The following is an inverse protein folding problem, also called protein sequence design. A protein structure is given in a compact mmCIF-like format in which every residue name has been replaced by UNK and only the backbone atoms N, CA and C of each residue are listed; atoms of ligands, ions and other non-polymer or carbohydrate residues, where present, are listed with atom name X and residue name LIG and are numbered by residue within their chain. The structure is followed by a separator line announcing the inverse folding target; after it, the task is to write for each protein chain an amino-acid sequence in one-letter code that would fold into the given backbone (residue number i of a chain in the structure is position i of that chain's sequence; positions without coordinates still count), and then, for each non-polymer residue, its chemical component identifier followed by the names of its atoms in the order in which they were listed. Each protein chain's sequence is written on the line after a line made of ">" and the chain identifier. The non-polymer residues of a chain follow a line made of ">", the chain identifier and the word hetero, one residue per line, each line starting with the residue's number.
data_IF_345603057240
#
_entry.id   IF_345603057240
#
_cell.length_a   1.000
_cell.length_b   1.000
_cell.length_c   1.000
_cell.angle_alpha   90.00
_cell.angle_beta   90.00
_cell.angle_gamma   90.00
#
_symmetry.space_group_name_H-M   'P 1'
#
loop_
_entity.id
_entity.type
_entity.pdbx_description
1 polymer ?
#
# COMPACT_ATOMS: atom_id res chain seq x y z
N UNK A 1 15.74 42.68 -32.03
CA UNK A 1 14.97 43.64 -30.45
C UNK A 1 13.83 43.89 -30.20
N UNK A 2 13.32 43.64 -28.92
CA UNK A 2 12.08 43.82 -28.18
C UNK A 2 11.91 43.14 -27.42
N UNK A 3 12.40 43.76 -25.99
CA UNK A 3 12.49 43.18 -24.69
C UNK A 3 11.32 42.99 -24.43
N UNK A 4 10.78 41.98 -23.22
CA UNK A 4 9.20 41.89 -22.48
C UNK A 4 9.86 40.89 -21.41
N UNK A 5 10.24 41.58 -20.31
CA UNK A 5 10.89 41.04 -19.38
C UNK A 5 9.05 41.22 -18.14
N UNK A 6 8.42 39.73 -18.04
CA UNK A 6 7.14 39.55 -17.09
C UNK A 6 8.32 39.21 -15.62
N UNK A 7 7.98 40.56 -14.95
CA UNK A 7 8.46 40.29 -13.52
C UNK A 7 6.90 39.70 -12.69
N UNK A 8 6.99 38.97 -11.72
CA UNK A 8 5.93 38.20 -11.58
C UNK A 8 6.62 37.84 -9.80
N UNK A 9 5.80 38.98 -9.23
CA UNK A 9 6.43 38.84 -7.44
C UNK A 9 5.86 37.91 -6.62
N UNK A 10 7.32 37.04 -6.10
CA UNK A 10 6.77 36.18 -5.03
C UNK A 10 6.11 37.39 -3.59
N UNK A 11 4.92 36.92 -3.42
CA UNK A 11 4.31 36.83 -2.07
C UNK A 11 4.34 36.06 -0.96
N UNK A 12 5.25 36.21 0.19
CA UNK A 12 5.28 35.15 1.15
C UNK A 12 4.19 35.75 1.91
N UNK A 13 3.43 34.39 2.11
CA UNK A 13 2.32 34.31 3.20
C UNK A 13 2.77 33.91 4.64
N UNK A 14 2.42 34.42 5.70
CA UNK A 14 3.12 34.37 7.11
C UNK A 14 3.10 33.07 7.94
N UNK A 15 3.88 32.59 8.30
CA UNK A 15 3.59 31.30 8.99
C UNK A 15 2.91 31.24 10.48
N UNK A 16 1.94 30.14 10.87
CA UNK A 16 1.04 29.85 11.99
C UNK A 16 1.98 28.71 12.45
N UNK A 17 2.12 28.99 13.42
CA UNK A 17 3.15 28.17 14.71
C UNK A 17 1.69 27.72 15.41
N UNK A 18 1.36 26.40 15.45
CA UNK A 18 0.56 25.79 16.00
C UNK A 18 1.38 24.92 16.99
N UNK A 19 1.35 25.60 18.85
CA UNK A 19 2.21 24.69 19.45
C UNK A 19 0.89 23.67 20.42
N UNK A 20 1.07 22.63 19.78
CA UNK A 20 0.31 21.31 20.50
C UNK A 20 0.83 21.51 21.65
N UNK A 21 0.46 21.81 23.23
CA UNK A 21 0.92 20.80 24.76
C UNK A 21 0.96 19.11 24.64
N UNK A 22 1.89 18.86 24.90
CA UNK A 22 1.49 17.19 25.49
C UNK A 22 1.18 17.01 26.64
N UNK A 23 0.09 16.71 27.29
CA UNK A 23 -0.28 16.37 28.73
C UNK A 23 0.10 15.00 28.72
N UNK A 24 1.30 14.45 29.91
CA UNK A 24 1.32 13.52 30.13
C UNK A 24 0.52 12.91 30.76
N UNK A 25 0.12 11.35 30.93
CA UNK A 25 -0.71 10.84 31.34
C UNK A 25 -0.13 9.72 31.97
N UNK A 26 0.40 10.28 33.25
CA UNK A 26 1.08 9.17 34.64
C UNK A 26 -0.06 7.76 34.83
N UNK A 27 0.77 7.01 34.38
CA UNK A 27 -0.05 5.50 34.87
C UNK A 27 0.65 4.40 35.25
N UNK A 28 -0.05 4.56 36.76
CA UNK A 28 0.86 3.44 38.00
C UNK A 28 -0.03 2.38 37.96
N UNK A 29 0.68 0.72 37.35
CA UNK A 29 0.07 -0.68 37.41
C UNK A 29 0.85 -1.57 38.47
N UNK A 30 0.24 -1.22 39.05
CA UNK A 30 0.37 -2.52 40.36
C UNK A 30 0.32 -4.03 39.66
N UNK A 31 1.71 -5.19 39.81
CA UNK A 31 0.85 -6.34 39.56
C UNK A 31 1.31 -6.83 40.68
N UNK A 32 0.41 -7.13 41.52
CA UNK A 32 0.31 -8.51 42.39
C UNK A 32 -0.39 -10.14 41.96
N UNK A 33 0.41 -10.76 40.97
CA UNK A 33 0.64 -11.87 40.71
C UNK A 33 0.79 -13.39 41.58
N UNK A 34 -0.07 -13.63 42.00
CA UNK A 34 -0.09 -14.97 43.18
C UNK A 34 -0.22 -16.44 42.42
N UNK A 35 0.59 -17.37 43.02
CA UNK A 35 0.67 -18.69 42.47
C UNK A 35 -0.76 -18.91 42.71
N UNK A 36 -1.28 -20.07 41.49
CA UNK A 36 -1.79 -21.03 41.99
C UNK A 36 -1.90 -22.30 41.18
N UNK A 37 -1.29 -23.41 41.82
CA UNK A 37 -0.75 -24.70 40.77
C UNK A 37 -2.18 -25.49 40.91
N UNK A 38 -2.47 -26.05 39.92
CA UNK A 38 -3.37 -26.92 39.75
C UNK A 38 -3.39 -27.98 38.79
N UNK A 39 -3.26 -29.34 39.30
CA UNK A 39 -2.49 -30.58 39.14
C UNK A 39 -3.35 -30.78 38.45
N UNK A 40 -3.39 -31.13 37.30
CA UNK A 40 -4.72 -32.19 35.84
C UNK A 40 -4.06 -34.22 36.04
N UNK A 41 -5.12 -34.93 35.94
CA UNK A 41 -4.72 -35.97 36.22
C UNK A 41 -4.24 -36.62 34.72
N UNK A 42 -3.17 -37.43 34.45
CA UNK A 42 -2.53 -38.69 33.29
C UNK A 42 -3.94 -39.38 32.96
N UNK A 43 -4.45 -39.16 31.90
CA UNK A 43 -4.98 -40.10 31.40
C UNK A 43 -4.23 -40.77 29.91
N UNK A 44 -3.68 -41.90 29.91
CA UNK A 44 -3.16 -42.31 28.60
C UNK A 44 -4.35 -43.37 28.26
N UNK A 45 -4.58 -42.61 27.03
CA UNK A 45 -5.81 -43.32 25.89
C UNK A 45 -4.66 -43.62 24.97
N UNK A 46 -3.51 -44.41 24.50
CA UNK A 46 -3.44 -44.98 23.46
C UNK A 46 -4.21 -45.13 22.13
N UNK A 47 -4.77 -44.47 21.71
CA UNK A 47 -5.31 -44.77 20.09
C UNK A 47 -3.95 -44.39 18.96
N UNK A 48 -3.75 -45.31 18.16
CA UNK A 48 -3.34 -45.43 16.81
C UNK A 48 -4.37 -44.68 15.59
N UNK A 49 -3.80 -43.47 15.78
CA UNK A 49 -4.39 -42.58 14.62
C UNK A 49 -3.12 -42.83 13.55
N UNK A 50 -3.27 -43.16 12.59
CA UNK A 50 -2.24 -43.23 11.31
C UNK A 50 -2.63 -41.62 10.72
N UNK A 51 -1.51 -40.96 11.26
CA UNK A 51 -1.17 -39.20 10.69
C UNK A 51 -0.50 -39.06 9.63
N UNK A 52 -1.85 -39.38 8.70
CA UNK A 52 -1.76 -38.84 7.36
C UNK A 52 -1.85 -36.89 7.86
N UNK A 53 -0.27 -36.79 7.90
CA UNK A 53 -0.07 -34.93 7.77
C UNK A 53 -0.95 -34.52 6.62
N UNK A 54 -1.78 -34.06 7.04
CA UNK A 54 -2.00 -32.88 5.89
C UNK A 54 -1.45 -32.06 5.58
N UNK A 55 -0.64 -32.34 4.12
CA UNK A 55 0.46 -31.40 3.01
C UNK A 55 0.39 -29.98 3.59
N UNK A 56 0.87 -29.44 4.81
CA UNK A 56 1.64 -28.05 4.99
C UNK A 56 0.37 -27.07 3.37
N UNK A 57 -0.53 -26.10 3.33
CA UNK A 57 -0.19 -25.54 2.30
C UNK A 57 0.56 -24.60 2.30
N UNK A 58 0.85 -24.44 0.72
CA UNK A 58 1.63 -24.07 -0.18
C UNK A 58 2.18 -22.67 0.35
N UNK A 59 3.21 -22.25 0.98
CA UNK A 59 3.23 -21.21 1.67
C UNK A 59 3.68 -19.98 0.36
N UNK A 60 2.73 -19.38 0.47
CA UNK A 60 2.50 -18.05 -0.14
C UNK A 60 4.06 -17.62 -0.89
N UNK A 61 4.37 -17.14 -2.46
CA UNK A 61 5.43 -16.90 -3.31
C UNK A 61 5.72 -15.42 -2.31
N UNK A 62 6.96 -15.32 -1.98
CA UNK A 62 7.14 -13.33 -0.97
C UNK A 62 7.57 -13.00 -2.74
N UNK A 63 6.72 -11.82 -3.10
CA UNK A 63 6.79 -11.31 -4.39
C UNK A 63 8.29 -11.20 -4.58
N UNK A 64 9.00 -10.76 -5.68
CA UNK A 64 10.31 -10.56 -5.74
C UNK A 64 10.53 -9.46 -7.08
N UNK A 65 11.35 -8.55 -7.00
CA UNK A 65 10.97 -7.05 -7.83
C UNK A 65 11.69 -7.85 -8.96
N UNK A 66 12.48 -8.73 -9.38
CA UNK A 66 12.46 -9.49 -10.56
C UNK A 66 11.31 -9.76 -11.36
N UNK A 67 10.55 -10.72 -10.75
CA UNK A 67 9.11 -10.75 -11.20
C UNK A 67 8.30 -9.73 -12.11
N UNK A 68 8.37 -9.11 -11.53
CA UNK A 68 7.90 -6.90 -11.87
C UNK A 68 7.80 -6.76 -13.60
N UNK A 69 6.81 -6.79 -13.80
CA UNK A 69 6.90 -6.21 -15.73
C UNK A 69 6.33 -5.09 -15.75
N UNK A 70 7.13 -3.97 -15.14
CA UNK A 70 6.68 -2.81 -15.42
C UNK A 70 5.79 -2.44 -17.01
N UNK A 71 6.58 -3.13 -17.98
CA UNK A 71 5.72 -3.01 -19.22
C UNK A 71 4.32 -3.45 -19.54
N UNK A 72 3.70 -4.22 -17.91
CA UNK A 72 2.35 -4.82 -18.55
C UNK A 72 1.76 -3.63 -17.37
N UNK A 73 1.76 -2.46 -17.06
CA UNK A 73 1.24 -1.29 -16.72
C UNK A 73 1.06 -0.18 -17.39
N UNK A 74 0.38 0.45 -16.97
CA UNK A 74 -0.16 1.56 -17.98
C UNK A 74 -0.25 3.06 -17.03
N UNK A 75 0.83 3.78 -17.62
CA UNK A 75 0.49 5.46 -16.80
C UNK A 75 -0.83 5.99 -17.55
N UNK A 76 -1.38 6.11 -18.35
CA UNK A 76 -2.88 6.49 -18.81
C UNK A 76 -4.02 6.02 -17.89
N UNK A 77 -3.39 5.00 -17.47
CA UNK A 77 -4.51 4.17 -16.67
C UNK A 77 -4.37 4.88 -15.11
N UNK A 78 -3.13 5.20 -14.53
CA UNK A 78 -2.92 5.85 -13.53
C UNK A 78 -2.67 7.27 -12.76
N UNK A 79 -3.58 8.11 -14.77
CA UNK A 79 -3.52 9.64 -14.25
C UNK A 79 -4.48 9.54 -13.60
N UNK A 80 -5.71 8.94 -13.25
CA UNK A 80 -7.15 9.87 -12.67
C UNK A 80 -6.51 9.55 -11.11
N UNK A 81 -4.96 9.31 -10.81
CA UNK A 81 -5.02 8.62 -9.24
C UNK A 81 -4.39 10.21 -8.93
N UNK A 82 -3.96 11.45 -9.65
CA UNK A 82 -3.13 12.49 -9.39
C UNK A 82 -1.73 11.82 -9.53
N UNK A 83 -0.95 11.10 -9.42
CA UNK A 83 0.48 10.90 -9.72
C UNK A 83 1.20 11.70 -10.93
N UNK A 84 2.27 12.45 -10.48
CA UNK A 84 2.91 13.08 -11.31
C UNK A 84 4.57 13.21 -10.94
N UNK A 85 5.27 13.10 -12.30
CA UNK A 85 6.67 12.44 -11.81
C UNK A 85 7.40 14.04 -11.29
N UNK A 86 8.29 13.68 -10.48
CA UNK A 86 8.85 14.80 -9.51
C UNK A 86 7.98 15.18 -8.27
N UNK A 87 7.35 14.45 -7.91
CA UNK A 87 6.45 14.21 -6.29
C UNK A 87 7.59 13.84 -5.35
N UNK A 88 7.06 14.16 -4.43
CA UNK A 88 8.08 13.23 -3.15
C UNK A 88 7.52 12.54 -2.74
N UNK A 89 8.02 11.65 -2.05
CA UNK A 89 7.66 9.74 -1.93
C UNK A 89 6.46 10.16 -0.92
N UNK A 90 5.87 10.80 -0.38
CA UNK A 90 4.76 11.16 0.99
C UNK A 90 3.69 11.79 -0.13
N UNK A 91 3.90 12.68 -0.96
CA UNK A 91 2.92 13.28 -1.51
C UNK A 91 2.20 11.77 -2.98
N UNK A 92 3.34 11.17 -3.35
CA UNK A 92 3.00 9.86 -4.48
C UNK A 92 1.79 8.70 -3.19
N UNK A 93 2.78 8.07 -2.60
CA UNK A 93 1.92 7.57 -1.82
C UNK A 93 0.96 7.90 -0.80
N UNK A 94 0.11 9.36 -0.70
CA UNK A 94 -0.79 9.77 -0.51
C UNK A 94 -1.63 10.05 -1.34
N UNK A 95 -1.31 10.23 -2.59
CA UNK A 95 -2.47 10.25 -3.71
C UNK A 95 -2.75 9.20 -4.42
N UNK A 96 -1.91 8.29 -4.03
CA UNK A 96 -3.13 6.15 -4.45
C UNK A 96 -3.51 6.05 -3.26
N UNK A 97 -3.05 6.44 -1.96
CA UNK A 97 -4.21 6.46 -0.70
C UNK A 97 -5.46 6.95 -0.62
N UNK A 98 -5.62 8.18 -1.31
CA UNK A 98 -6.52 8.87 -1.63
C UNK A 98 -7.19 8.05 -3.10
N UNK A 99 -6.76 7.65 -3.81
CA UNK A 99 -7.41 7.41 -4.83
C UNK A 99 -7.58 5.85 -4.71
N UNK A 100 -7.26 5.11 -3.92
CA UNK A 100 -8.21 4.05 -3.43
C UNK A 100 -8.94 4.14 -2.31
N UNK A 101 -9.43 5.54 -1.71
CA UNK A 101 -10.06 5.70 -0.61
C UNK A 101 -12.08 5.41 -1.44
N UNK A 102 -12.55 4.92 -0.56
CA UNK A 102 -13.90 4.61 -0.60
C UNK A 102 -14.83 6.13 -0.93
N UNK A 103 -14.99 6.32 -1.44
CA UNK A 103 -16.57 7.47 -1.47
C UNK A 103 -17.23 7.70 -0.65
N UNK A 104 -17.71 6.61 -0.15
CA UNK A 104 -18.57 6.54 0.94
C UNK A 104 -17.98 5.30 2.06
N UNK A 105 -18.17 5.57 2.62
CA UNK A 105 -17.35 4.47 4.05
C UNK A 105 -18.53 3.51 4.61
N UNK A 106 -19.35 3.33 3.12
CA UNK A 106 -20.14 1.81 3.57
C UNK A 106 -19.29 0.38 3.17
N UNK A 107 -18.11 0.35 2.79
CA UNK A 107 -17.70 -0.45 2.38
C UNK A 107 -16.00 -0.53 2.58
N UNK A 108 -15.61 -2.01 2.91
CA UNK A 108 -14.51 -2.06 2.94
C UNK A 108 -13.08 -2.24 2.03
N UNK A 109 -12.57 -1.31 1.70
CA UNK A 109 -11.59 -1.90 0.57
C UNK A 109 -10.12 -2.57 1.31
N UNK A 110 -9.65 -3.28 0.76
CA UNK A 110 -8.95 -4.17 0.81
C UNK A 110 -7.47 -3.69 -0.01
N UNK A 111 -6.33 -3.49 1.12
CA UNK A 111 -5.02 -2.74 0.21
C UNK A 111 -4.07 -3.79 0.35
N UNK A 112 -3.05 -3.55 -0.27
CA UNK A 112 -1.53 -4.51 -0.03
C UNK A 112 -0.71 -3.60 -0.59
N UNK A 113 0.29 -3.24 0.00
CA UNK A 113 2.15 -2.47 -0.07
C UNK A 113 2.84 -3.54 -0.16
N UNK A 114 3.61 -3.74 -0.91
CA UNK A 114 4.98 -4.28 -0.91
C UNK A 114 6.37 -2.64 -1.36
N UNK A 115 7.07 -3.03 -0.64
CA UNK A 115 8.57 -2.10 -0.94
C UNK A 115 9.68 -3.04 -1.20
N UNK A 116 10.42 -2.35 -1.60
CA UNK A 116 11.86 -2.79 -2.46
C UNK A 116 12.45 -1.31 -2.31
N UNK A 117 13.53 -1.64 -1.28
CA UNK A 117 13.58 -0.08 -1.00
C UNK A 117 15.58 -0.52 -1.61
N UNK A 118 16.18 0.71 -1.97
CA UNK A 118 17.87 -0.10 -2.80
C UNK A 118 18.50 1.49 -2.47
N UNK A 119 19.64 1.11 -2.50
CA UNK A 119 20.69 2.66 -2.00
C UNK A 119 20.62 3.99 -2.88
N UNK A 120 19.45 3.69 -4.26
CA UNK A 120 19.88 4.59 -5.04
C UNK A 120 18.12 4.85 -5.11
N UNK A 121 17.66 4.41 -4.49
CA UNK A 121 15.73 4.59 -4.60
C UNK A 121 14.80 3.68 -3.88
N UNK A 122 13.86 3.14 -4.27
CA UNK A 122 13.16 2.52 -3.78
C UNK A 122 11.52 2.45 -4.76
N UNK A 123 11.18 0.69 -5.06
CA UNK A 123 9.99 0.64 -5.54
C UNK A 123 8.14 0.25 -4.76
N UNK A 124 7.50 0.46 -5.42
CA UNK A 124 6.57 0.79 -3.86
C UNK A 124 5.69 0.11 -4.83
N UNK A 125 4.93 -1.00 -4.33
CA UNK A 125 3.52 -1.46 -5.64
C UNK A 125 2.55 -1.97 -4.50
N UNK A 126 1.24 -1.02 -4.65
CA UNK A 126 0.33 -0.92 -4.09
C UNK A 126 -0.74 -1.60 -4.94
N UNK A 127 -1.88 -2.76 -4.23
CA UNK A 127 -2.85 -3.13 -5.24
C UNK A 127 -4.35 -2.72 -3.93
N UNK A 128 -5.43 -2.64 -4.81
CA UNK A 128 -6.51 -2.34 -4.11
C UNK A 128 -7.22 -3.20 -4.31
N UNK A 129 -8.52 -4.32 -3.98
CA UNK A 129 -9.14 -4.96 -4.00
C UNK A 129 -10.75 -5.02 -3.03
N UNK A 130 -11.84 -5.13 -4.05
CA UNK A 130 -12.76 -5.33 -3.17
C UNK A 130 -13.56 -3.76 -3.66
N UNK A 131 -12.91 -3.19 -4.63
CA UNK A 131 -13.36 -1.49 -5.10
C UNK A 131 -14.91 -1.65 -5.13
N UNK A 132 -15.58 -0.33 -4.92
CA UNK A 132 -17.06 0.26 -5.48
C UNK A 132 -17.58 -0.08 -6.64
N UNK A 133 -16.51 -0.43 -8.03
CA UNK A 133 -17.01 -0.65 -8.90
C UNK A 133 -17.14 -1.94 -9.28
N UNK A 134 -18.26 -2.04 -9.74
CA UNK A 134 -18.72 -3.23 -10.21
C UNK A 134 -17.90 -4.28 -11.24
N UNK A 135 -17.24 -3.42 -12.29
CA UNK A 135 -16.48 -3.47 -13.51
C UNK A 135 -15.21 -4.11 -13.27
N UNK A 136 -14.46 -3.48 -12.28
CA UNK A 136 -13.05 -3.57 -11.65
C UNK A 136 -12.94 -4.46 -10.68
N UNK A 137 -11.97 -5.56 -10.64
CA UNK A 137 -12.03 -6.62 -9.09
C UNK A 137 -10.53 -6.00 -8.73
N UNK A 138 -9.67 -5.61 -9.05
CA UNK A 138 -8.53 -5.52 -8.20
C UNK A 138 -7.62 -4.34 -9.00
N UNK A 139 -7.15 -3.37 -8.38
CA UNK A 139 -6.38 -2.35 -9.03
C UNK A 139 -4.69 -2.85 -8.62
N UNK A 140 -3.37 -1.92 -9.38
CA UNK A 140 -2.19 -2.77 -8.72
C UNK A 140 -1.75 -1.65 -9.57
N UNK A 141 -1.14 -0.58 -8.58
CA UNK A 141 0.14 0.94 -8.74
C UNK A 141 1.45 0.74 -8.58
N UNK A 142 2.09 0.72 -9.14
CA UNK A 142 3.39 0.85 -9.04
C UNK A 142 4.58 2.25 -9.40
N UNK A 143 4.98 2.84 -7.82
CA UNK A 143 5.91 4.25 -7.81
C UNK A 143 7.04 3.45 -7.85
N UNK A 144 8.11 3.89 -8.88
CA UNK A 144 9.54 3.92 -8.76
C UNK A 144 10.05 4.88 -8.29
N UNK A 145 10.87 5.26 -7.16
CA UNK A 145 11.56 6.56 -6.25
C UNK A 145 12.81 6.61 -6.70
N UNK A 146 13.18 7.55 -6.93
CA UNK A 146 14.64 7.92 -7.05
C UNK A 146 15.48 9.17 -5.87
N UNK A 147 16.46 8.44 -5.57
CA UNK A 147 17.34 9.96 -4.83
C UNK A 147 17.54 8.99 -3.44
N UNK A 148 18.01 9.91 -3.06
CA UNK A 148 18.82 9.14 -1.25
C UNK A 148 17.46 8.81 -0.31
N UNK A 149 17.35 8.25 0.26
CA UNK A 149 16.90 8.28 1.42
C UNK A 149 16.14 9.12 2.21
N UNK A 150 14.81 9.72 1.97
CA UNK A 150 14.19 10.67 2.77
C UNK A 150 14.12 11.73 2.20
N UNK A 151 14.43 12.03 0.89
CA UNK A 151 14.36 12.92 -0.05
C UNK A 151 13.96 12.25 -1.59
N UNK A 152 13.81 11.23 -2.00
CA UNK A 152 13.05 10.43 -3.13
C UNK A 152 12.09 10.50 -3.48
N UNK A 153 12.01 11.08 -4.93
CA UNK A 153 11.07 11.50 -5.80
C UNK A 153 10.75 10.73 -6.67
N UNK A 154 9.22 10.73 -7.21
CA UNK A 154 8.52 9.74 -8.36
C UNK A 154 9.66 10.37 -9.34
N UNK A 155 9.73 9.29 -10.04
CA UNK A 155 10.74 9.40 -11.68
C UNK A 155 9.42 8.34 -12.47
N UNK A 156 8.65 7.57 -12.06
CA UNK A 156 7.80 6.40 -12.98
C UNK A 156 6.67 5.82 -12.43
N UNK A 157 5.39 5.59 -12.67
CA UNK A 157 4.81 5.06 -12.27
C UNK A 157 3.69 4.43 -13.51
N UNK A 158 3.04 3.82 -13.04
CA UNK A 158 1.80 3.04 -13.60
C UNK A 158 0.54 2.27 -13.19
N UNK A 159 -0.09 1.99 -13.26
CA UNK A 159 -1.71 0.75 -12.94
C UNK A 159 -1.99 -0.05 -14.06
N UNK A 160 -2.18 -1.05 -13.93
CA UNK A 160 -2.92 -2.39 -14.12
C UNK A 160 -4.02 -2.46 -13.07
N UNK A 161 -5.21 -3.74 -14.41
CA UNK A 161 -6.39 -3.63 -13.49
C UNK A 161 -6.69 -5.20 -13.87
N UNK A 162 -7.64 -5.85 -12.52
CA UNK A 162 -8.09 -6.90 -13.33
C UNK A 162 -9.82 -6.59 -13.26
N UNK A 163 -10.76 -7.10 -13.70
CA UNK A 163 -11.62 -7.20 -14.08
C UNK A 163 -13.05 -8.64 -13.87
N UNK A 164 -13.71 -7.95 -13.55
CA UNK A 164 -14.92 -8.84 -13.02
C UNK A 164 -16.02 -9.69 -14.13
N UNK A 165 -15.83 -8.71 -15.54
CA UNK A 165 -16.47 -8.94 -16.49
C UNK A 165 -15.00 -9.12 -17.98
N UNK A 166 -16.10 -9.61 -19.01
CA UNK A 166 -15.00 -9.71 -20.52
C UNK A 166 -14.63 -11.08 -20.08
N UNK A 167 -13.35 -10.82 -21.60
CA UNK A 167 -12.50 -11.98 -22.01
C UNK A 167 -11.55 -12.27 -20.82
N UNK A 168 -10.64 -11.57 -20.18
CA UNK A 168 -9.91 -11.69 -19.30
C UNK A 168 -10.31 -11.33 -18.06
N UNK A 169 -11.00 -12.70 -17.40
CA UNK A 169 -11.82 -11.36 -15.90
C UNK A 169 -10.40 -12.58 -14.69
N UNK A 170 -8.96 -12.67 -14.94
CA UNK A 170 -8.29 -13.24 -14.10
C UNK A 170 -6.78 -12.96 -14.01
N UNK A 171 -6.35 -12.41 -15.44
CA UNK A 171 -5.37 -11.74 -16.00
C UNK A 171 -5.39 -10.14 -15.59
N UNK A 172 -4.20 -9.54 -15.18
CA UNK A 172 -3.91 -8.39 -14.81
C UNK A 172 -3.80 -7.66 -16.20
N UNK A 173 -4.50 -6.27 -16.57
CA UNK A 173 -4.30 -5.68 -17.67
C UNK A 173 -5.09 -3.98 -18.23
N UNK A 174 -4.31 -3.35 -18.50
CA UNK A 174 -4.37 -2.41 -19.52
C UNK A 174 -5.19 -1.90 -19.93
N UNK A 175 -6.09 -2.52 -20.74
CA UNK A 175 -7.59 -2.33 -21.15
C UNK A 175 -8.45 -1.75 -20.54
N UNK A 176 -9.24 -1.08 -20.40
CA UNK A 176 -10.61 -0.75 -19.84
C UNK A 176 -11.82 -2.09 -19.40
N UNK A 177 -12.31 -1.83 -18.78
CA UNK A 177 -13.38 -3.16 -18.05
C UNK A 177 -14.44 -2.33 -18.47
N UNK A 178 -15.25 -3.79 -19.25
CA UNK A 178 -16.31 -3.37 -19.98
C UNK A 178 -17.71 -3.70 -18.92
#
# INVERSE_FOLDING_TARGET
>A
MADGALSVMFKFAPVVLISLGLMACENRSDEAGGDVNLSRPVISDSTDRNTDTPGLPPVPKSLRLEDIDFTTYSTELAKPSGLAEGQSRIEAIDAVRLYFAPEEGSHIIQTSQSSFDRPDGSVLIMSASQLADDSVQSQEIYLILTGEKGNQKLAAFGLRHKCWRGENTTEWQTALCP
#
